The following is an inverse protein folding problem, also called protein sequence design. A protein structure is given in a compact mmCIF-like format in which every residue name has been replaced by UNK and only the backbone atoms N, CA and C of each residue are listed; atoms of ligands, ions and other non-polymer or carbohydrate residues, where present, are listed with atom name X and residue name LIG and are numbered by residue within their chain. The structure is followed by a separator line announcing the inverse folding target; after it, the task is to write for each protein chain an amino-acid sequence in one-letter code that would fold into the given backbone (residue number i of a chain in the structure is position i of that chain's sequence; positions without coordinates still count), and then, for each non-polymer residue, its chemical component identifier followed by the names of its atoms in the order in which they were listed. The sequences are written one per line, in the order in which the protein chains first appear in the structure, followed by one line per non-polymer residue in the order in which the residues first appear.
data_IF_503334182378
#
_entry.id   IF_503334182378
#
_cell.length_a   1.000
_cell.length_b   1.000
_cell.length_c   1.000
_cell.angle_alpha   90.00
_cell.angle_beta   90.00
_cell.angle_gamma   90.00
#
_symmetry.space_group_name_H-M   'P 1'
#
loop_
_entity.id
_entity.type
_entity.pdbx_description
1 polymer ?
#
# COMPACT_ATOMS: atom_id res chain seq x y z
N UNK A 1 8.43 11.92 -15.66
CA UNK A 1 6.96 12.39 -15.17
C UNK A 1 6.50 13.92 -14.50
N UNK A 2 5.46 14.59 -14.42
CA UNK A 2 4.72 16.06 -14.57
C UNK A 2 3.84 15.93 -12.99
N UNK A 3 3.67 16.64 -12.00
CA UNK A 3 2.63 16.51 -11.46
C UNK A 3 1.92 17.88 -11.29
N UNK A 4 0.81 18.15 -10.93
CA UNK A 4 0.12 19.39 -10.95
C UNK A 4 -1.17 19.63 -12.23
N UNK A 5 -1.94 20.52 -11.95
CA UNK A 5 -3.29 20.93 -12.52
C UNK A 5 -2.84 20.85 -14.64
N UNK A 6 -2.08 20.44 -15.03
CA UNK A 6 -1.92 20.29 -16.36
C UNK A 6 -0.29 19.55 -16.53
N UNK A 7 -0.64 18.06 -15.78
CA UNK A 7 0.10 16.99 -16.05
C UNK A 7 -0.08 15.78 -17.12
N UNK A 8 -1.21 16.41 -18.17
CA UNK A 8 -1.62 15.82 -19.45
C UNK A 8 -0.83 16.18 -20.20
N UNK A 9 -1.40 17.50 -20.14
CA UNK A 9 -0.97 18.42 -21.23
C UNK A 9 0.50 19.41 -21.11
N UNK A 10 1.60 18.59 -20.43
CA UNK A 10 2.78 19.47 -20.17
C UNK A 10 3.54 19.29 -21.11
N UNK A 11 3.40 20.45 -21.84
CA UNK A 11 4.61 20.63 -23.29
C UNK A 11 5.93 21.24 -22.92
N UNK A 12 6.67 20.78 -21.62
CA UNK A 12 7.87 21.55 -21.13
C UNK A 12 8.59 21.36 -22.20
N UNK A 13 10.03 22.30 -21.67
CA UNK A 13 11.40 22.15 -22.62
C UNK A 13 12.32 20.91 -22.52
N UNK A 14 12.37 19.91 -23.36
CA UNK A 14 12.77 18.71 -23.04
C UNK A 14 14.04 18.65 -21.98
N UNK A 15 14.04 17.67 -21.01
CA UNK A 15 15.02 17.25 -20.68
C UNK A 15 15.84 16.42 -21.24
N UNK A 16 17.00 17.44 -21.01
CA UNK A 16 18.80 16.04 -21.87
C UNK A 16 19.52 15.42 -21.18
N UNK A 17 19.71 14.18 -21.24
CA UNK A 17 20.70 13.55 -20.13
C UNK A 17 21.86 12.94 -21.24
N UNK A 18 22.56 13.46 -21.05
CA UNK A 18 24.00 13.36 -22.09
C UNK A 18 23.52 13.53 -23.70
N UNK A 19 23.47 14.60 -23.98
CA UNK A 19 22.49 15.07 -25.18
C UNK A 19 21.46 14.36 -25.73
N UNK A 20 20.94 13.06 -25.39
CA UNK A 20 19.07 12.21 -25.54
C UNK A 20 18.43 12.72 -24.58
N UNK A 21 17.53 13.14 -25.16
CA UNK A 21 16.03 13.72 -24.90
C UNK A 21 15.59 12.38 -23.97
N UNK A 22 15.00 13.24 -22.52
CA UNK A 22 14.21 12.14 -22.12
C UNK A 22 12.81 12.32 -22.29
N UNK A 23 12.04 11.69 -22.48
CA UNK A 23 10.76 11.55 -22.40
C UNK A 23 9.76 11.30 -21.49
N UNK A 24 9.11 12.15 -21.31
CA UNK A 24 7.67 12.60 -19.99
C UNK A 24 7.17 10.94 -20.15
N UNK A 25 6.84 10.63 -19.32
CA UNK A 25 6.01 9.45 -18.45
C UNK A 25 5.02 9.42 -17.90
N UNK A 26 3.83 9.10 -18.00
CA UNK A 26 2.69 9.17 -17.33
C UNK A 26 2.57 8.10 -16.03
N UNK A 27 3.49 6.97 -15.83
CA UNK A 27 3.79 6.31 -14.76
C UNK A 27 5.00 5.33 -15.05
N UNK A 28 5.58 5.36 -13.72
CA UNK A 28 7.17 4.90 -13.45
C UNK A 28 7.07 3.60 -12.41
N UNK A 29 7.86 2.81 -12.83
CA UNK A 29 8.19 1.56 -11.14
C UNK A 29 9.33 1.90 -10.57
N UNK A 30 9.04 2.84 -9.81
CA UNK A 30 10.34 2.89 -8.43
C UNK A 30 9.84 1.88 -7.69
N UNK A 31 11.13 1.47 -7.00
CA UNK A 31 11.63 0.80 -5.52
C UNK A 31 10.32 -0.40 -5.12
N UNK A 32 9.69 -1.04 -6.82
CA UNK A 32 8.50 -1.83 -6.74
C UNK A 32 6.67 -1.16 -6.14
N UNK A 33 7.27 0.42 -6.45
CA UNK A 33 5.84 0.87 -6.67
C UNK A 33 5.73 1.58 -7.82
N UNK A 34 4.19 1.80 -7.89
CA UNK A 34 4.15 2.09 -9.44
C UNK A 34 3.52 3.91 -9.14
N UNK A 35 4.38 5.15 -9.51
CA UNK A 35 3.55 6.52 -9.66
C UNK A 35 3.65 6.28 -10.64
N UNK A 36 1.97 7.23 -10.68
CA UNK A 36 1.26 8.19 -11.79
C UNK A 36 1.37 9.23 -11.36
N UNK A 37 1.20 10.11 -12.89
CA UNK A 37 1.52 11.48 -12.94
C UNK A 37 -0.07 11.64 -12.79
N UNK A 38 -0.48 13.04 -11.94
CA UNK A 38 -1.65 13.20 -11.72
C UNK A 38 -1.29 15.07 -11.27
N UNK A 39 -2.66 15.58 -10.70
CA UNK A 39 -3.06 16.92 -9.86
C UNK A 39 -2.14 16.64 -8.53
N UNK A 40 -1.77 15.91 -8.29
CA UNK A 40 -0.82 15.53 -6.81
C UNK A 40 -0.14 14.25 -7.18
N UNK A 41 0.99 14.00 -6.20
CA UNK A 41 1.78 13.11 -6.03
C UNK A 41 0.50 11.26 -6.16
N UNK A 42 0.85 10.58 -6.35
CA UNK A 42 -0.08 9.64 -6.58
C UNK A 42 0.34 7.92 -6.86
N UNK A 43 0.16 7.02 -6.53
CA UNK A 43 0.74 5.75 -6.79
C UNK A 43 -0.46 4.79 -6.92
N UNK A 44 0.11 3.47 -7.23
CA UNK A 44 -0.94 2.70 -7.68
C UNK A 44 -1.19 1.60 -6.41
N UNK A 45 -2.07 1.40 -6.38
CA UNK A 45 -2.40 0.27 -4.92
C UNK A 45 -2.73 -1.63 -5.81
N UNK A 46 -2.72 -1.20 -7.61
CA UNK A 46 -2.79 -2.69 -7.95
C UNK A 46 -1.81 -3.49 -7.87
N UNK A 47 -0.36 -3.23 -8.08
CA UNK A 47 0.27 -3.85 -7.73
C UNK A 47 0.42 -4.77 -6.33
N UNK A 48 0.37 -3.96 -5.13
CA UNK A 48 0.26 -4.80 -4.01
C UNK A 48 -0.90 -5.70 -3.94
N UNK A 49 -2.05 -5.12 -4.38
CA UNK A 49 -3.27 -5.88 -4.51
C UNK A 49 -3.21 -7.66 -5.36
N UNK A 50 -2.33 -7.45 -6.61
CA UNK A 50 -2.31 -8.23 -7.36
C UNK A 50 -1.08 -9.32 -6.27
N UNK A 51 0.06 -9.12 -5.56
CA UNK A 51 0.73 -10.03 -4.71
C UNK A 51 0.15 -10.30 -3.84
N UNK A 52 -0.70 -9.43 -2.63
CA UNK A 52 -1.93 -10.07 -1.83
C UNK A 52 -2.50 -11.23 -2.15
N UNK A 53 -2.80 -11.45 -3.25
CA UNK A 53 -4.25 -11.92 -3.95
C UNK A 53 -3.40 -13.58 -4.02
N UNK A 54 -2.27 -13.22 -4.71
CA UNK A 54 -1.51 -14.16 -4.78
C UNK A 54 -0.56 -14.98 -3.79
N UNK A 55 -0.07 -14.24 -2.96
CA UNK A 55 0.39 -14.76 -1.38
C UNK A 55 -0.84 -15.34 -0.80
N UNK A 56 -2.46 -15.20 -0.85
CA UNK A 56 -3.11 -15.32 -0.23
C UNK A 56 -3.56 -16.58 -0.79
N UNK A 57 -3.98 -16.71 -2.13
CA UNK A 57 -4.30 -17.74 -3.22
C UNK A 57 -3.27 -19.00 -2.52
N UNK A 58 -2.13 -18.89 -2.31
CA UNK A 58 -0.80 -19.80 -2.34
C UNK A 58 -0.77 -20.35 -0.66
N UNK A 59 -1.63 -19.67 0.16
CA UNK A 59 -1.79 -19.96 1.53
C UNK A 59 -2.95 -20.99 1.40
N UNK A 60 -3.95 -20.47 1.28
CA UNK A 60 -5.02 -21.20 0.96
C UNK A 60 -4.97 -22.61 -0.05
N UNK A 61 -3.97 -22.76 -0.60
CA UNK A 61 -3.50 -23.53 -1.47
C UNK A 61 -3.00 -24.92 -1.00
N UNK A 62 -1.51 -24.39 0.16
CA UNK A 62 -0.93 -25.02 0.40
C UNK A 62 -1.30 -25.98 1.69
N UNK A 63 -2.05 -25.18 2.65
CA UNK A 63 -2.64 -26.09 3.47
C UNK A 63 -3.79 -26.78 3.78
N UNK A 64 -3.66 -27.87 3.67
CA UNK A 64 -4.62 -28.77 3.77
C UNK A 64 -5.51 -29.33 4.92
N UNK A 65 -6.45 -28.54 5.68
CA UNK A 65 -7.27 -28.71 7.07
C UNK A 65 -6.79 -27.95 7.63
N UNK A 66 -6.48 -26.62 7.55
CA UNK A 66 -5.51 -25.90 8.83
C UNK A 66 -6.77 -25.39 9.67
N UNK A 67 -6.04 -25.36 10.89
CA UNK A 67 -6.66 -24.46 11.21
C UNK A 67 -6.81 -22.71 11.79
N UNK A 68 -8.26 -22.30 11.49
CA UNK A 68 -8.05 -20.94 11.25
C UNK A 68 -6.95 -20.11 12.03
N UNK A 69 -6.75 -20.56 13.15
CA UNK A 69 -5.96 -19.37 13.79
C UNK A 69 -4.81 -19.18 12.94
N UNK A 70 -4.05 -21.13 12.77
CA UNK A 70 -2.86 -20.99 11.93
C UNK A 70 -2.73 -20.30 10.43
N UNK A 71 -3.84 -20.14 10.32
CA UNK A 71 -4.12 -19.65 8.87
C UNK A 71 -4.34 -18.13 8.55
N UNK A 72 -5.10 -17.45 9.76
CA UNK A 72 -5.07 -16.38 10.03
C UNK A 72 -3.42 -15.49 10.54
N UNK A 73 -2.79 -16.49 10.73
CA UNK A 73 -1.49 -16.16 11.57
C UNK A 73 -0.42 -15.84 9.85
N UNK A 74 -0.66 -17.09 9.16
CA UNK A 74 -0.15 -16.96 7.82
C UNK A 74 -0.37 -15.72 7.25
N UNK A 75 -1.86 -15.24 6.76
CA UNK A 75 -2.00 -14.63 6.24
C UNK A 75 -1.28 -13.22 6.86
N UNK A 76 -1.44 -12.70 7.79
CA UNK A 76 -1.07 -11.61 8.40
C UNK A 76 0.57 -11.76 9.00
N UNK A 77 1.10 -12.92 8.63
CA UNK A 77 2.69 -12.80 8.53
C UNK A 77 3.24 -12.41 7.30
N UNK A 78 2.39 -12.99 6.26
CA UNK A 78 3.00 -13.53 4.45
C UNK A 78 1.94 -12.76 3.56
N UNK A 79 1.06 -12.55 3.47
CA UNK A 79 0.21 -11.72 2.90
C UNK A 79 -0.04 -10.31 2.73
N UNK A 80 -0.41 -9.97 4.49
CA UNK A 80 -0.55 -8.55 4.73
C UNK A 80 0.65 -7.91 4.28
N UNK A 81 1.85 -7.98 4.89
CA UNK A 81 2.91 -7.27 4.45
C UNK A 81 3.24 -6.60 3.60
N UNK A 82 2.49 -7.61 1.95
CA UNK A 82 2.81 -7.01 1.08
C UNK A 82 1.55 -5.72 0.43
N UNK A 83 0.71 -5.79 1.22
CA UNK A 83 -0.09 -4.65 1.11
C UNK A 83 0.10 -3.48 1.96
N UNK A 84 0.81 -3.55 3.12
CA UNK A 84 1.84 -2.58 3.76
C UNK A 84 3.16 -2.39 3.55
N UNK A 85 3.35 -2.53 2.54
CA UNK A 85 4.75 -2.45 1.77
C UNK A 85 4.51 -0.70 0.97
N UNK A 86 5.62 0.31 1.97
CA UNK A 86 5.90 1.41 1.77
C UNK A 86 4.96 1.98 1.92
N UNK A 87 3.50 1.37 3.06
CA UNK A 87 2.69 2.54 3.16
C UNK A 87 2.71 3.63 4.34
N UNK A 88 3.93 4.20 4.87
CA UNK A 88 4.51 4.76 5.79
C UNK A 88 5.15 5.44 4.89
N UNK A 89 5.12 5.71 3.11
CA UNK A 89 5.81 7.00 2.52
C UNK A 89 4.64 7.71 1.76
N UNK A 90 3.36 6.54 1.42
CA UNK A 90 2.47 6.30 0.31
C UNK A 90 1.31 7.06 0.74
N UNK A 91 0.55 8.05 0.23
CA UNK A 91 -0.72 8.19 0.23
C UNK A 91 -1.50 7.62 -1.14
N UNK A 92 -2.18 6.86 -0.33
CA UNK A 92 -3.28 6.01 -1.53
C UNK A 92 -4.74 6.85 -1.38
N UNK A 93 -5.11 6.79 -2.81
CA UNK A 93 -6.61 7.29 -2.87
C UNK A 93 -7.84 6.87 -2.24
N UNK A 94 -9.30 7.41 -1.54
CA UNK A 94 -9.74 6.55 -0.70
C UNK A 94 -10.70 5.48 -1.30
N UNK A 95 -10.61 5.37 -2.97
CA UNK A 95 -10.87 4.18 -3.68
C UNK A 95 -9.99 3.26 -3.61
N UNK A 96 -8.66 3.30 -3.48
CA UNK A 96 -7.78 2.33 -3.48
C UNK A 96 -7.55 1.64 -2.28
N UNK A 97 -7.92 2.93 -0.86
CA UNK A 97 -7.91 1.90 0.48
C UNK A 97 -9.14 0.91 0.42
N UNK A 98 -10.21 1.40 -0.08
CA UNK A 98 -11.47 0.61 -0.07
C UNK A 98 -11.15 -1.05 -0.75
N UNK A 99 -10.50 -0.55 -1.69
CA UNK A 99 -9.70 -1.74 -2.30
C UNK A 99 -9.13 -2.68 -1.55
N UNK A 100 -8.18 -1.69 -0.91
CA UNK A 100 -7.33 -2.87 0.40
C UNK A 100 -7.80 -3.73 0.92
N UNK A 101 -8.90 -2.82 1.88
CA UNK A 101 -9.47 -3.02 2.56
C UNK A 101 -10.60 -4.74 2.65
N UNK A 102 -11.84 -4.13 1.10
CA UNK A 102 -12.04 -4.97 0.91
C UNK A 102 -11.51 -6.77 0.42
N UNK A 103 -10.19 -6.26 -0.15
CA UNK A 103 -9.65 -7.57 -0.27
C UNK A 103 -8.88 -8.46 0.69
N UNK A 104 -8.58 -7.94 2.25
CA UNK A 104 -8.09 -8.04 3.04
C UNK A 104 -9.09 -9.37 4.10
N UNK A 105 -10.38 -8.37 3.73
CA UNK A 105 -11.77 -8.71 4.49
C UNK A 105 -12.41 -10.23 3.23
N UNK A 106 -12.21 -10.44 2.12
CA UNK A 106 -12.49 -11.02 1.75
C UNK A 106 -11.50 -12.58 1.71
N UNK A 107 -9.97 -12.43 1.80
CA UNK A 107 -9.46 -13.48 2.24
C UNK A 107 -9.70 -13.57 3.71
N UNK A 108 -9.99 -12.75 4.36
CA UNK A 108 -10.64 -13.59 5.68
C UNK A 108 -11.87 -14.42 5.86
N UNK A 109 -13.28 -13.69 4.83
CA UNK A 109 -13.74 -14.99 4.57
C UNK A 109 -13.64 -15.88 3.83
N UNK A 110 -12.49 -15.83 2.97
CA UNK A 110 -12.03 -17.58 2.56
C UNK A 110 -11.86 -18.43 3.73
N UNK A 111 -11.07 -17.67 4.12
CA UNK A 111 -9.97 -18.89 5.78
C UNK A 111 -11.45 -19.32 6.74
N UNK A 112 -12.45 -18.68 6.95
CA UNK A 112 -13.48 -18.85 7.87
C UNK A 112 -14.64 -19.39 7.26
N UNK A 113 -14.69 -19.29 5.82
CA UNK A 113 -15.88 -19.95 5.06
C UNK A 113 -16.96 -19.29 5.12
N UNK A 114 -17.19 -17.82 5.16
CA UNK A 114 -18.06 -16.68 5.20
C UNK A 114 -18.59 -16.74 4.27
N UNK A 115 -19.69 -16.22 4.03
CA UNK A 115 -21.17 -15.67 3.07
C UNK A 115 -20.13 -14.53 2.79
N UNK A 116 -20.24 -13.93 1.34
CA UNK A 116 -19.75 -12.66 1.03
C UNK A 116 -20.33 -11.28 1.66
N UNK A 117 -21.35 -11.57 1.98
CA UNK A 117 -22.25 -10.47 3.13
C UNK A 117 -21.98 -10.59 4.79
N UNK A 118 -21.58 -11.33 4.96
CA UNK A 118 -20.62 -11.83 6.54
C UNK A 118 -20.06 -10.25 7.11
N UNK A 119 -20.39 -10.00 8.37
CA UNK A 119 -19.44 -8.93 8.97
C UNK A 119 -18.44 -9.52 9.73
N UNK A 120 -16.97 -9.52 8.61
CA UNK A 120 -15.24 -9.67 9.80
C UNK A 120 -14.97 -9.17 10.42
N UNK A 121 -15.99 -7.89 11.15
CA UNK A 121 -15.58 -6.86 12.15
C UNK A 121 -15.47 -7.59 13.34
N UNK A 122 -16.46 -8.19 13.70
CA UNK A 122 -16.68 -8.65 15.43
C UNK A 122 -15.50 -9.90 15.27
N UNK A 123 -15.32 -10.68 14.30
CA UNK A 123 -14.27 -11.36 14.27
C UNK A 123 -13.00 -11.35 14.38
N UNK A 124 -12.16 -9.84 13.66
CA UNK A 124 -11.13 -8.86 13.67
C UNK A 124 -10.68 -9.14 15.15
N UNK A 125 -11.84 -8.68 15.83
CA UNK A 125 -11.95 -8.09 17.25
C UNK A 125 -11.89 -8.95 18.32
N UNK A 126 -12.44 -10.12 18.17
CA UNK A 126 -11.87 -11.36 18.87
C UNK A 126 -11.15 -12.10 18.28
N UNK A 127 -10.07 -11.84 17.34
CA UNK A 127 -8.91 -12.51 17.11
C UNK A 127 -7.75 -11.60 17.05
N UNK A 128 -8.20 -9.97 17.63
CA UNK A 128 -6.94 -9.76 18.30
C UNK A 128 -6.23 -8.96 16.71
N UNK A 129 -6.71 -8.97 15.40
CA UNK A 129 -6.04 -8.69 14.12
C UNK A 129 -6.53 -7.26 14.16
N UNK A 130 -5.76 -6.39 13.69
CA UNK A 130 -5.95 -5.19 13.27
C UNK A 130 -6.56 -4.44 11.85
N UNK A 131 -7.23 -3.73 11.52
CA UNK A 131 -7.68 -3.70 10.29
C UNK A 131 -6.80 -3.21 9.48
N UNK A 132 -6.93 -3.21 8.15
CA UNK A 132 -5.68 -2.79 6.85
C UNK A 132 -5.72 -0.93 7.53
N UNK A 133 -6.90 -0.49 7.69
CA UNK A 133 -6.51 0.90 7.93
C UNK A 133 -5.72 1.32 8.89
N UNK A 134 -6.45 0.58 10.35
CA UNK A 134 -5.25 0.74 11.25
C UNK A 134 -3.97 0.52 11.12
N UNK A 135 -3.22 -0.91 10.52
CA UNK A 135 -1.94 -0.66 10.46
C UNK A 135 -1.18 -0.02 9.59
N UNK A 136 -2.19 0.60 8.91
CA UNK A 136 -1.22 2.01 7.61
C UNK A 136 -0.93 3.17 8.69
N UNK A 137 -2.47 3.42 9.80
CA UNK A 137 -2.22 4.15 10.35
C UNK A 137 -0.78 4.70 11.36
N UNK A 138 -0.60 3.39 12.16
CA UNK A 138 0.58 3.14 13.06
C UNK A 138 1.62 2.79 12.37
N UNK A 139 2.05 2.37 11.36
CA UNK A 139 3.48 2.25 10.57
C UNK A 139 3.66 3.74 10.07
N UNK A 140 2.58 4.48 9.57
CA UNK A 140 2.72 6.01 8.93
C UNK A 140 3.56 7.03 10.66
N UNK A 141 2.56 6.80 11.64
CA UNK A 141 3.28 7.51 12.75
C UNK A 141 4.51 6.63 13.55
N UNK A 142 4.50 5.78 13.53
CA UNK A 142 6.04 5.11 13.78
C UNK A 142 7.22 5.32 12.77
N UNK A 143 6.71 5.91 11.66
CA UNK A 143 7.77 6.41 10.43
C UNK A 143 8.01 7.97 11.08
N UNK A 144 6.70 8.73 11.04
CA UNK A 144 6.92 10.13 11.40
C UNK A 144 7.90 10.40 13.25
N UNK A 145 7.68 9.75 14.16
CA UNK A 145 8.27 9.29 14.91
C UNK A 145 9.73 9.19 14.81
N UNK A 146 10.24 8.24 13.84
CA UNK A 146 11.86 7.78 13.70
C UNK A 146 12.60 9.08 13.08
N UNK A 147 11.60 9.91 11.98
CA UNK A 147 12.23 10.47 11.71
C UNK A 147 13.40 11.54 11.90
N UNK A 148 12.61 12.40 13.60
CA UNK A 148 14.19 13.06 13.93
C UNK A 148 15.31 12.44 14.14
N UNK A 149 15.10 11.12 14.24
CA UNK A 149 16.30 10.40 14.66
C UNK A 149 16.88 10.13 13.98
N UNK A 150 16.58 10.09 12.02
CA UNK A 150 17.81 9.96 11.13
C UNK A 150 19.17 10.85 10.87
N UNK A 151 18.70 12.17 11.72
CA UNK A 151 19.85 13.25 11.92
C UNK A 151 20.48 13.84 10.52
N UNK A 152 19.51 13.57 9.48
CA UNK A 152 19.74 13.92 8.26
C UNK A 152 19.09 15.69 8.40
N UNK A 153 20.01 17.03 8.09
CA UNK A 153 19.22 18.04 8.34
C UNK A 153 18.41 18.14 7.93
N UNK A 154 17.97 17.96 6.67
CA UNK A 154 16.78 18.66 5.01
C UNK A 154 15.85 17.85 5.61
N UNK A 155 15.76 16.57 5.92
CA UNK A 155 14.45 15.81 6.94
C UNK A 155 14.33 16.68 7.90
N UNK A 156 14.64 16.76 8.87
CA UNK A 156 14.68 17.52 9.80
C UNK A 156 13.83 18.56 9.97
N UNK A 157 14.53 19.29 8.42
CA UNK A 157 13.53 20.70 8.46
C UNK A 157 12.52 20.27 7.09
N UNK A 158 12.10 19.26 6.76
CA UNK A 158 10.66 18.86 5.93
C UNK A 158 9.85 18.56 6.83
N UNK A 159 10.36 17.75 8.00
CA UNK A 159 9.58 17.36 9.10
C UNK A 159 8.77 18.82 10.15
N UNK A 160 9.43 19.54 10.59
CA UNK A 160 8.96 20.85 10.75
C UNK A 160 8.52 21.18 10.09
N UNK A 161 8.23 21.37 8.65
CA UNK A 161 7.73 22.43 8.30
C UNK A 161 5.93 21.40 7.68
N UNK A 162 6.15 20.15 8.28
CA UNK A 162 4.65 19.58 8.22
C UNK A 162 3.66 20.10 8.88
N UNK A 163 4.61 20.36 10.37
CA UNK A 163 3.44 20.73 11.34
C UNK A 163 3.27 21.84 11.68
#
# INVERSE_FOLDING_TARGET
MFFGKNHDSFSGKPLLLNHKKLDFVTEWKYLGITIISGNQFNCSAQRLLSTFYRSSNSILNIVKKPHEDVMMKLLYSIAVPNLTYASDVIVFSSADMTRLHVATNDAIRMIFTFNRWESVTTLRKNCVYLSITVLFEKRKHSFEDDLPSIGNPVICKLATLAH
#
